data_IF_034694778651
#
_entry.id   IF_034694778651
#
_cell.length_a   1.000
_cell.length_b   1.000
_cell.length_c   1.000
_cell.angle_alpha   90.00
_cell.angle_beta   90.00
_cell.angle_gamma   90.00
#
_symmetry.space_group_name_H-M   'P 1'
#
loop_
_entity.id
_entity.type
_entity.pdbx_description
1 polymer ?
#
# COMPACT_ATOMS: atom_id res chain seq x y z
N UNK A 1 -31.86 17.19 8.94
CA UNK A 1 -31.51 17.47 10.16
C UNK A 1 -31.23 16.27 10.93
N UNK A 2 -32.00 15.34 10.72
CA UNK A 2 -32.21 14.33 11.79
C UNK A 2 -31.15 13.63 11.36
N UNK A 3 -30.98 13.12 9.95
CA UNK A 3 -29.76 12.21 9.54
C UNK A 3 -28.41 12.71 9.40
N UNK A 4 -28.25 13.95 9.61
CA UNK A 4 -26.83 14.77 9.85
C UNK A 4 -26.27 14.32 11.40
N UNK A 5 -27.45 14.43 12.41
CA UNK A 5 -27.56 13.85 13.66
C UNK A 5 -27.13 12.87 13.70
N UNK A 6 -27.46 11.15 12.83
CA UNK A 6 -27.53 9.84 13.24
C UNK A 6 -25.90 9.89 12.81
N UNK A 7 -25.23 10.50 11.42
CA UNK A 7 -24.38 10.21 10.75
C UNK A 7 -23.15 10.93 11.83
N UNK A 8 -23.45 12.03 12.81
CA UNK A 8 -22.31 12.75 13.86
C UNK A 8 -22.15 12.17 14.97
N UNK A 9 -23.08 10.36 15.22
CA UNK A 9 -22.35 9.86 16.55
C UNK A 9 -21.68 8.61 16.12
N UNK A 10 -21.20 8.19 14.52
CA UNK A 10 -20.40 7.20 14.42
C UNK A 10 -18.98 7.57 15.10
N UNK A 11 -18.78 6.47 15.77
CA UNK A 11 -17.41 6.51 16.21
C UNK A 11 -16.17 6.44 15.22
N UNK A 12 -14.82 7.09 15.21
CA UNK A 12 -13.78 7.13 13.94
C UNK A 12 -13.57 5.37 13.46
N UNK A 13 -13.64 5.13 14.90
CA UNK A 13 -13.72 3.22 14.23
C UNK A 13 -14.84 2.42 13.71
N UNK A 14 -15.43 3.39 13.50
CA UNK A 14 -16.90 2.41 13.03
C UNK A 14 -16.93 3.43 11.26
N UNK A 15 -16.54 4.16 11.71
CA UNK A 15 -16.43 4.95 10.07
C UNK A 15 -14.90 4.61 9.75
N UNK A 16 -14.15 4.02 10.07
CA UNK A 16 -12.71 3.52 9.30
C UNK A 16 -13.20 1.55 8.87
N UNK A 17 -13.70 1.52 9.93
CA UNK A 17 -14.62 -0.32 9.49
C UNK A 17 -15.50 -0.44 8.46
N UNK A 18 -16.44 0.80 8.46
CA UNK A 18 -17.25 0.92 7.42
C UNK A 18 -17.06 1.25 5.87
N UNK A 19 -15.62 1.67 5.86
CA UNK A 19 -15.19 2.42 4.66
C UNK A 19 -15.47 1.19 3.54
N UNK A 20 -15.94 2.05 2.21
CA UNK A 20 -15.73 1.39 1.39
C UNK A 20 -14.50 1.37 0.45
N UNK A 21 -13.73 2.17 0.93
CA UNK A 21 -12.18 2.17 0.04
C UNK A 21 -11.35 1.40 1.36
N UNK A 22 -11.91 0.94 2.11
CA UNK A 22 -10.83 0.13 3.05
C UNK A 22 -10.02 1.31 4.08
N UNK A 23 -9.32 0.70 4.86
CA UNK A 23 -8.06 0.95 5.90
C UNK A 23 -7.59 2.20 5.02
N UNK A 24 -7.18 3.41 5.68
CA UNK A 24 -6.45 4.57 5.06
C UNK A 24 -7.48 5.08 3.79
N UNK A 25 -8.87 4.82 3.75
CA UNK A 25 -9.55 5.29 2.26
C UNK A 25 -8.71 5.03 1.19
N UNK A 26 -7.63 3.84 0.86
CA UNK A 26 -6.57 3.81 0.22
C UNK A 26 -6.83 2.13 -0.44
N UNK A 27 -6.63 1.10 0.67
CA UNK A 27 -6.30 -0.09 0.54
C UNK A 27 -7.70 -0.72 -0.32
N UNK A 28 -8.70 -0.38 -0.65
CA UNK A 28 -9.82 -0.63 -1.46
C UNK A 28 -10.43 0.46 -2.78
N UNK A 29 -9.45 1.37 -2.75
CA UNK A 29 -9.66 2.72 -3.56
C UNK A 29 -9.92 2.35 -5.22
N UNK A 30 -11.23 2.89 -5.66
CA UNK A 30 -10.86 2.88 -7.07
C UNK A 30 -11.12 4.22 -7.54
N UNK A 31 -9.67 4.44 -7.76
CA UNK A 31 -9.35 6.30 -8.28
C UNK A 31 -8.67 6.11 -9.87
N UNK A 32 -9.28 7.17 -10.43
CA UNK A 32 -8.30 7.59 -11.84
C UNK A 32 -7.20 7.83 -11.72
N UNK A 33 -6.61 8.56 -10.41
CA UNK A 33 -5.30 8.83 -10.27
C UNK A 33 -4.44 7.81 -10.11
N UNK A 34 -3.32 8.06 -10.50
CA UNK A 34 -1.95 7.06 -10.13
C UNK A 34 -1.56 7.61 -9.06
N UNK A 35 -1.26 6.75 -7.96
CA UNK A 35 -0.59 7.36 -6.66
C UNK A 35 0.68 6.58 -6.31
N UNK A 36 1.58 7.41 -5.54
CA UNK A 36 2.99 7.14 -5.48
C UNK A 36 3.28 6.90 -4.02
N UNK A 37 3.79 5.72 -3.61
CA UNK A 37 3.69 5.69 -1.87
C UNK A 37 5.30 5.94 -1.81
N UNK A 38 5.11 6.70 -0.72
CA UNK A 38 6.83 6.99 -0.26
C UNK A 38 7.20 6.38 1.21
N UNK A 39 7.82 5.78 1.71
CA UNK A 39 7.49 4.49 2.94
C UNK A 39 9.03 4.79 3.41
N UNK A 40 8.88 5.56 4.44
CA UNK A 40 9.90 5.73 5.04
C UNK A 40 9.75 5.15 6.75
N UNK A 41 10.28 3.70 6.78
CA UNK A 41 10.42 3.12 8.05
C UNK A 41 9.37 2.12 8.26
N UNK A 42 9.03 1.48 9.19
CA UNK A 42 8.04 0.54 9.10
C UNK A 42 6.43 0.35 8.65
N UNK A 43 6.12 -0.23 7.20
CA UNK A 43 5.29 -0.73 6.48
C UNK A 43 4.26 -1.91 6.56
N UNK A 44 4.03 -2.14 7.88
CA UNK A 44 3.24 -3.43 8.54
C UNK A 44 1.66 -3.00 8.60
N UNK A 45 0.99 -4.73 7.98
CA UNK A 45 -0.35 -4.75 8.19
C UNK A 45 -0.80 -4.15 7.36
N UNK A 46 -2.01 -3.37 7.64
CA UNK A 46 -2.45 -2.11 7.15
C UNK A 46 -1.65 -1.52 6.22
N UNK A 47 -0.46 -1.35 6.83
CA UNK A 47 0.30 -0.10 5.93
C UNK A 47 0.86 -0.84 4.89
N UNK A 48 0.90 -2.27 5.12
CA UNK A 48 1.61 -2.87 3.56
C UNK A 48 0.44 -3.03 2.81
N UNK A 49 -1.43 -3.55 3.22
CA UNK A 49 -2.19 -3.02 2.28
C UNK A 49 -2.62 -1.97 1.64
N UNK A 50 -1.88 -0.61 2.40
CA UNK A 50 -2.14 0.59 1.83
C UNK A 50 -0.83 0.85 0.03
N UNK A 51 0.07 0.08 0.98
CA UNK A 51 0.86 0.10 -0.52
C UNK A 51 1.00 -0.86 -1.74
N UNK A 52 0.61 -2.18 -1.44
CA UNK A 52 0.04 -3.00 -2.33
C UNK A 52 -1.22 -2.90 -3.71
N UNK A 53 -2.03 -1.61 -3.01
CA UNK A 53 -2.72 -0.90 -3.67
C UNK A 53 -2.62 0.65 -4.31
N UNK A 54 -1.12 1.06 -4.06
CA UNK A 54 -0.20 1.85 -4.38
C UNK A 54 0.01 1.46 -5.98
N UNK A 55 -0.16 2.22 -7.00
CA UNK A 55 0.87 2.26 -8.35
C UNK A 55 2.22 1.73 -8.43
N UNK A 56 2.84 3.02 -7.86
CA UNK A 56 4.27 2.69 -7.51
C UNK A 56 4.75 2.93 -6.29
N UNK A 57 5.80 2.22 -5.97
CA UNK A 57 6.20 2.49 -4.34
C UNK A 57 7.63 2.72 -4.11
N UNK A 58 8.10 4.12 -3.66
CA UNK A 58 9.47 4.11 -3.28
C UNK A 58 9.77 3.93 -1.98
N UNK A 59 10.99 3.10 -1.53
CA UNK A 59 10.93 3.23 -0.21
C UNK A 59 12.21 3.66 -0.08
N UNK A 60 12.57 3.99 1.80
CA UNK A 60 14.37 4.09 2.20
C UNK A 60 15.06 2.50 2.55
N UNK A 61 16.08 2.42 2.52
CA UNK A 61 16.64 0.93 2.84
C UNK A 61 16.20 0.24 3.92
N UNK A 62 16.07 1.39 5.09
CA UNK A 62 15.98 1.08 6.13
C UNK A 62 14.31 0.49 6.74
N UNK A 63 13.48 0.97 5.12
CA UNK A 63 12.38 0.43 5.15
C UNK A 63 12.19 -1.46 5.50
N UNK A 64 11.27 -1.86 5.97
CA UNK A 64 10.73 -2.71 6.37
C UNK A 64 9.33 -3.40 6.07
N UNK A 65 8.96 -4.35 5.41
CA UNK A 65 7.48 -4.56 4.88
C UNK A 65 7.01 -5.97 5.29
N UNK A 66 5.81 -6.37 5.51
CA UNK A 66 5.02 -7.76 5.89
C UNK A 66 3.77 -7.17 6.50
N UNK A 67 2.99 -8.31 6.67
CA UNK A 67 1.56 -9.15 7.13
C UNK A 67 1.57 -10.15 8.30
N UNK A 68 1.95 -9.63 9.45
CA UNK A 68 2.35 -10.28 10.63
C UNK A 68 0.87 -10.52 11.31
N UNK A 69 -0.47 -10.23 10.49
CA UNK A 69 -1.57 -10.51 11.03
C UNK A 69 -1.71 -12.30 11.58
N UNK A 70 -0.77 -12.91 10.65
CA UNK A 70 -0.80 -14.36 11.31
C UNK A 70 -0.82 -14.00 12.64
N UNK A 71 0.22 -13.75 13.05
CA UNK A 71 0.49 -13.90 14.42
C UNK A 71 -0.22 -13.37 15.46
N UNK A 72 -1.07 -12.46 15.27
CA UNK A 72 -2.01 -11.94 16.18
C UNK A 72 -3.38 -12.48 16.16
N UNK A 73 -3.57 -13.60 14.91
CA UNK A 73 -4.61 -14.45 14.86
C UNK A 73 -5.89 -13.44 14.12
N UNK A 74 -5.72 -12.87 13.09
CA UNK A 74 -6.10 -11.73 12.20
C UNK A 74 -5.93 -12.33 10.99
N UNK A 75 -5.91 -11.38 9.67
CA UNK A 75 -6.06 -11.70 8.97
C UNK A 75 -5.98 -10.39 7.72
N UNK A 76 -4.96 -10.42 6.80
CA UNK A 76 -4.73 -9.29 5.77
C UNK A 76 -6.26 -8.83 5.10
N UNK A 77 -7.38 -8.13 5.53
CA UNK A 77 -8.61 -8.25 5.15
C UNK A 77 -8.90 -7.44 4.19
N UNK A 78 -8.01 -6.24 4.11
CA UNK A 78 -8.25 -5.35 3.21
C UNK A 78 -7.56 -5.02 2.06
N UNK A 79 -7.38 -6.45 1.52
CA UNK A 79 -6.72 -6.72 0.21
C UNK A 79 -5.74 -7.01 -0.01
N UNK A 80 -4.69 -7.60 1.01
CA UNK A 80 -3.49 -7.71 0.97
C UNK A 80 -3.38 -9.33 0.45
N UNK A 81 -3.96 -9.64 0.69
CA UNK A 81 -3.84 -11.70 0.36
C UNK A 81 -3.79 -11.43 -1.23
N UNK A 82 -4.91 -11.01 -1.93
CA UNK A 82 -5.19 -11.46 -3.74
C UNK A 82 -3.92 -10.29 -4.32
N UNK A 83 -3.89 -9.14 -4.11
CA UNK A 83 -2.71 -8.24 -4.54
C UNK A 83 -1.10 -8.76 -4.47
N UNK A 84 -1.03 -9.49 -3.18
CA UNK A 84 0.36 -10.09 -2.73
C UNK A 84 0.95 -11.49 -3.79
N UNK A 85 -0.51 -12.32 -3.75
CA UNK A 85 -0.86 -13.30 -4.98
C UNK A 85 -0.09 -13.22 -6.21
N UNK A 86 -0.99 -11.50 -6.61
CA UNK A 86 -0.62 -11.51 -8.01
C UNK A 86 0.91 -10.91 -8.57
N UNK A 87 0.94 -9.68 -7.00
CA UNK A 87 2.85 -9.29 -7.52
C UNK A 87 3.68 -10.21 -7.72
N UNK A 88 3.42 -11.23 -6.40
CA UNK A 88 4.61 -12.14 -6.13
C UNK A 88 4.43 -13.22 -6.72
N UNK A 89 3.77 -13.94 -6.74
CA UNK A 89 3.21 -14.85 -7.01
C UNK A 89 2.85 -16.14 -5.79
N UNK A 90 2.01 -17.37 -6.19
CA UNK A 90 1.72 -18.28 -4.90
C UNK A 90 3.11 -18.42 -3.81
N UNK A 91 4.21 -18.99 -4.35
CA UNK A 91 4.76 -18.96 -3.13
C UNK A 91 5.37 -18.13 -2.48
N UNK A 92 5.64 -16.83 -3.05
CA UNK A 92 6.45 -15.85 -2.33
C UNK A 92 5.44 -15.13 -1.14
N UNK A 93 4.31 -15.30 -1.73
CA UNK A 93 2.92 -14.34 -1.24
C UNK A 93 2.49 -15.72 -0.36
N UNK A 94 2.82 -16.84 -0.04
CA UNK A 94 2.76 -17.72 0.81
C UNK A 94 3.33 -17.83 2.05
N UNK A 95 4.53 -17.35 1.93
CA UNK A 95 5.32 -17.31 2.65
C UNK A 95 5.62 -16.23 3.64
N UNK A 96 5.37 -14.98 2.79
CA UNK A 96 5.30 -13.78 3.82
C UNK A 96 3.68 -13.58 4.51
N UNK A 97 2.76 -14.68 4.14
CA UNK A 97 1.06 -14.61 4.82
C UNK A 97 1.18 -15.14 5.43
N UNK A 98 2.32 -16.72 5.55
CA UNK A 98 1.92 -17.31 6.53
C UNK A 98 2.63 -17.52 7.76
N UNK A 99 4.10 -17.11 7.27
CA UNK A 99 5.03 -16.89 8.53
C UNK A 99 5.18 -15.80 9.10
N UNK A 100 4.24 -14.11 8.44
CA UNK A 100 4.02 -13.31 9.55
C UNK A 100 5.47 -12.25 9.27
N UNK A 101 6.84 -12.89 8.87
CA UNK A 101 7.61 -12.26 9.15
C UNK A 101 7.95 -11.27 8.03
N UNK A 102 8.73 -10.30 8.74
CA UNK A 102 9.01 -8.84 8.01
C UNK A 102 9.77 -9.47 7.13
N UNK A 103 10.16 -8.55 5.90
CA UNK A 103 11.35 -8.09 5.05
C UNK A 103 12.04 -6.83 5.08
N UNK A 104 13.17 -6.82 4.33
CA UNK A 104 13.93 -5.85 3.99
C UNK A 104 13.14 -5.24 2.63
N UNK A 105 13.50 -3.78 2.90
CA UNK A 105 13.37 -2.97 1.65
C UNK A 105 13.81 -3.91 0.12
N UNK A 106 15.31 -4.11 0.22
CA UNK A 106 15.70 -5.09 -0.56
C UNK A 106 15.05 -6.16 -1.22
N UNK A 107 14.37 -7.02 -0.29
CA UNK A 107 13.58 -8.05 -0.88
C UNK A 107 12.62 -7.75 -1.29
N UNK A 108 11.68 -6.44 -0.06
CA UNK A 108 10.44 -6.28 -1.13
C UNK A 108 11.03 -6.26 -2.91
N UNK A 109 11.71 -5.19 -2.82
CA UNK A 109 12.44 -5.07 -4.14
C UNK A 109 12.52 -6.17 -5.39
N UNK A 110 13.61 -7.07 -4.92
CA UNK A 110 14.45 -7.70 -5.58
C UNK A 110 13.64 -9.22 -5.84
N UNK A 111 13.21 -9.74 -4.43
CA UNK A 111 12.65 -11.20 -4.53
C UNK A 111 11.17 -11.26 -4.22
N UNK A 112 10.43 -9.82 -3.91
CA UNK A 112 8.73 -10.09 -3.80
C UNK A 112 8.56 -9.27 -4.88
N UNK A 113 8.99 -8.13 -5.50
CA UNK A 113 8.59 -7.66 -6.24
C UNK A 113 7.58 -6.92 -6.14
N UNK A 114 7.22 -5.75 -5.17
CA UNK A 114 5.90 -5.27 -4.35
C UNK A 114 6.46 -3.83 -4.36
N UNK A 115 7.84 -3.63 -4.33
CA UNK A 115 8.00 -1.86 -4.89
C UNK A 115 8.64 -1.83 -6.05
N UNK A 116 9.18 -0.34 -6.16
CA UNK A 116 9.71 -0.18 -7.31
C UNK A 116 11.31 0.66 -7.42
N UNK A 117 11.11 0.99 -6.24
CA UNK A 117 12.75 1.94 -6.22
C UNK A 117 13.05 1.57 -4.54
N UNK A 118 14.32 1.65 -4.35
CA UNK A 118 14.90 2.27 -2.73
C UNK A 118 15.78 3.07 -2.87
N UNK A 119 15.76 3.92 -1.78
CA UNK A 119 16.79 4.44 -1.74
C UNK A 119 17.62 4.77 -0.52
N UNK A 120 18.60 5.65 -0.60
CA UNK A 120 19.86 5.39 0.76
C UNK A 120 19.11 6.29 1.76
N UNK A 121 18.22 6.65 1.74
CA UNK A 121 18.11 8.19 2.67
C UNK A 121 16.91 8.90 3.00
N UNK A 122 16.29 8.90 3.64
CA UNK A 122 15.07 9.70 4.33
C UNK A 122 14.57 10.88 3.00
N UNK A 123 15.85 11.75 3.55
CA UNK A 123 15.94 12.78 2.46
C UNK A 123 16.13 12.76 0.58
N UNK A 124 15.88 11.53 0.04
CA UNK A 124 15.95 11.30 -0.94
C UNK A 124 14.91 10.76 -1.26
N UNK A 125 13.91 10.16 -0.42
CA UNK A 125 12.78 9.85 -1.14
C UNK A 125 11.74 10.31 -1.63
N UNK A 126 11.03 11.73 -1.13
CA UNK A 126 10.05 12.37 -1.41
C UNK A 126 11.21 13.05 -2.84
N UNK A 127 11.88 13.76 -2.69
CA UNK A 127 12.39 13.75 -4.30
C UNK A 127 12.22 12.79 -5.42
N UNK A 128 12.43 11.58 -4.96
CA UNK A 128 12.61 10.59 -6.16
C UNK A 128 11.11 10.21 -6.44
N UNK A 129 9.90 9.95 -5.44
CA UNK A 129 8.97 9.99 -5.84
C UNK A 129 8.39 11.34 -6.86
N UNK A 130 8.55 12.37 -6.06
CA UNK A 130 8.28 13.85 -7.22
C UNK A 130 8.54 13.44 -8.52
N UNK A 131 9.72 12.92 -8.73
CA UNK A 131 10.33 12.58 -10.22
C UNK A 131 9.94 11.46 -10.89
N UNK A 132 9.18 10.07 -9.97
CA UNK A 132 8.05 9.54 -10.66
C UNK A 132 6.73 10.02 -11.10
N UNK A 133 6.43 11.51 -10.56
CA UNK A 133 5.03 11.86 -10.49
C UNK A 133 5.76 12.85 -12.05
N UNK A 134 6.81 13.35 -11.79
CA UNK A 134 6.50 14.14 -13.05
C UNK A 134 7.13 13.63 -14.02
N UNK A 135 7.36 12.33 -14.46
CA UNK A 135 7.60 11.49 -15.30
C UNK A 135 5.82 11.20 -15.90
N UNK A 136 5.07 10.71 -14.79
CA UNK A 136 3.85 10.44 -15.11
C UNK A 136 3.16 11.74 -15.77
N UNK A 137 3.41 12.64 -15.38
CA UNK A 137 2.90 14.16 -15.79
C UNK A 137 2.81 14.35 -17.62
N UNK A 138 4.26 14.09 -17.88
CA UNK A 138 4.96 14.34 -18.98
C UNK A 138 4.14 13.50 -20.23
N UNK A 139 3.04 12.39 -19.67
CA UNK A 139 2.63 11.40 -20.47
C UNK A 139 0.93 11.78 -20.87
N UNK A 140 0.32 11.56 -21.75
CA UNK A 140 -1.17 11.38 -21.92
C UNK A 140 -2.13 11.44 -20.93
N UNK A 141 -2.36 12.39 -20.43
CA UNK A 141 -3.42 12.15 -18.98
C UNK A 141 -4.72 11.29 -19.29
N UNK A 142 -4.97 10.75 -20.32
CA UNK A 142 -6.02 9.78 -20.72
C UNK A 142 -5.75 8.47 -20.73
N UNK A 143 -4.18 8.49 -21.16
CA UNK A 143 -3.74 7.17 -21.61
C UNK A 143 -3.08 6.53 -20.13
N UNK A 144 -2.81 7.48 -18.86
CA UNK A 144 -2.56 7.20 -17.89
C UNK A 144 -3.47 6.48 -17.15
N UNK A 145 -4.41 6.80 -17.90
CA UNK A 145 -6.14 7.20 -16.96
C UNK A 145 -6.75 5.73 -17.05
N UNK A 146 -6.32 5.23 -18.47
CA UNK A 146 -7.16 4.35 -18.85
C UNK A 146 -6.14 3.16 -18.89
N UNK A 147 -4.91 3.13 -18.69
CA UNK A 147 -3.81 2.00 -17.98
C UNK A 147 -3.47 1.09 -17.02
N UNK A 148 -4.61 2.45 -15.99
CA UNK A 148 -4.81 2.20 -14.60
C UNK A 148 -6.15 1.57 -14.46
#
# INVERSE_FOLDING_TARGET
LLEWLSKSNESQVERLLHNPHGFGSLSRRHSRKPIIAAVDGLCLGGGMELILNCDLVVATEKSTFGLPEVSKGVIASQGGIPRLLYQSGRVLASELLLLGKPISASEALDRFRIINRVVPTSDALLPTALELAKQIISNSPSAVQLTK
#
